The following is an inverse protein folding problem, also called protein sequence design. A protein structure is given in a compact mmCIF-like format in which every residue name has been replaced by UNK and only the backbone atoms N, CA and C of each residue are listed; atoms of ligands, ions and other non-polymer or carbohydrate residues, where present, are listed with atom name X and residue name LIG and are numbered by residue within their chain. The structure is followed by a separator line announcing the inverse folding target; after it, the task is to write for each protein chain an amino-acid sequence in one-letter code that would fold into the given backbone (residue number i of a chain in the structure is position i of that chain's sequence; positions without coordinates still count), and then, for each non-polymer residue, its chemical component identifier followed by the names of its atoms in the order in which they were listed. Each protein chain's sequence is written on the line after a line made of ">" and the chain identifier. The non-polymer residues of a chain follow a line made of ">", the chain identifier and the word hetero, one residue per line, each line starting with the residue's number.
data_IF_531684446392
#
_entry.id   IF_531684446392
#
_cell.length_a   1.000
_cell.length_b   1.000
_cell.length_c   1.000
_cell.angle_alpha   90.00
_cell.angle_beta   90.00
_cell.angle_gamma   90.00
#
_symmetry.space_group_name_H-M   'P 1'
#
loop_
_entity.id
_entity.type
_entity.pdbx_description
1 polymer ?
#
# COMPACT_ATOMS: atom_id res chain seq x y z
N UNK A 1 81.63 -18.62 -47.06
CA UNK A 1 80.57 -17.83 -47.02
C UNK A 1 79.04 -18.31 -46.36
N UNK A 2 78.53 -17.01 -45.50
CA UNK A 2 77.82 -17.07 -44.70
C UNK A 2 76.60 -17.82 -44.41
N UNK A 3 75.90 -18.26 -43.41
CA UNK A 3 74.60 -18.30 -42.53
C UNK A 3 74.17 -19.47 -42.84
N UNK A 4 72.71 -20.39 -41.75
CA UNK A 4 72.49 -20.33 -40.82
C UNK A 4 72.00 -21.02 -39.80
N UNK A 5 71.91 -20.61 -38.76
CA UNK A 5 71.36 -21.75 -37.70
C UNK A 5 69.85 -22.27 -37.74
N UNK A 6 69.35 -23.19 -36.97
CA UNK A 6 68.15 -23.52 -35.93
C UNK A 6 67.98 -24.76 -35.38
N UNK A 7 68.16 -24.78 -34.52
CA UNK A 7 67.49 -26.61 -33.30
C UNK A 7 65.87 -26.01 -32.99
N UNK A 8 65.07 -26.66 -32.97
CA UNK A 8 63.93 -26.76 -32.00
C UNK A 8 63.85 -28.18 -31.29
N UNK A 9 63.24 -28.06 -30.15
CA UNK A 9 62.82 -28.93 -29.26
C UNK A 9 61.41 -29.27 -28.59
N UNK A 10 61.32 -30.55 -28.22
CA UNK A 10 60.05 -31.77 -27.41
C UNK A 10 59.56 -30.43 -26.28
N UNK A 11 58.07 -31.06 -26.52
CA UNK A 11 57.34 -30.81 -25.74
C UNK A 11 57.27 -31.15 -24.30
N UNK A 12 56.68 -31.09 -23.66
CA UNK A 12 55.98 -31.47 -22.44
C UNK A 12 54.46 -31.05 -21.84
N UNK A 13 53.86 -31.78 -21.43
CA UNK A 13 52.32 -31.84 -21.37
C UNK A 13 52.13 -31.49 -19.56
N UNK A 14 51.95 -30.87 -18.99
CA UNK A 14 51.23 -30.48 -17.48
C UNK A 14 50.89 -28.96 -17.58
N UNK A 15 49.56 -29.10 -17.38
CA UNK A 15 48.58 -28.01 -16.90
C UNK A 15 47.27 -28.28 -16.92
N UNK A 16 46.29 -29.41 -16.99
CA UNK A 16 45.21 -29.51 -17.54
C UNK A 16 44.60 -28.97 -15.82
N UNK A 17 44.48 -29.53 -14.76
CA UNK A 17 44.03 -29.46 -13.52
C UNK A 17 43.01 -28.30 -12.71
N UNK A 18 44.29 -27.10 -13.29
CA UNK A 18 43.97 -25.72 -12.40
C UNK A 18 43.18 -24.55 -13.43
N UNK A 19 42.85 -25.17 -14.16
CA UNK A 19 42.36 -24.05 -15.38
C UNK A 19 40.75 -24.51 -15.32
N UNK A 20 40.32 -25.60 -14.86
CA UNK A 20 38.92 -25.73 -14.76
C UNK A 20 38.40 -25.35 -13.60
N UNK A 21 39.07 -25.30 -12.54
CA UNK A 21 38.06 -24.97 -11.21
C UNK A 21 38.13 -23.06 -11.40
N UNK A 22 38.91 -23.07 -12.01
CA UNK A 22 38.84 -21.22 -12.23
C UNK A 22 37.77 -20.57 -13.08
N UNK A 23 38.27 -21.35 -14.47
CA UNK A 23 36.84 -21.14 -14.82
C UNK A 23 35.18 -21.59 -14.57
N UNK A 24 34.68 -22.45 -14.10
CA UNK A 24 33.77 -22.71 -13.33
C UNK A 24 33.70 -21.46 -12.09
N UNK A 25 34.60 -21.08 -11.27
CA UNK A 25 34.45 -19.85 -9.96
C UNK A 25 34.18 -18.82 -10.73
N UNK A 26 34.97 -18.64 -11.61
CA UNK A 26 34.39 -17.20 -13.08
C UNK A 26 33.08 -17.22 -13.76
N UNK A 27 32.70 -18.12 -13.77
CA UNK A 27 31.18 -18.64 -14.76
C UNK A 27 30.83 -18.30 -13.67
N UNK A 28 30.29 -19.31 -12.84
CA UNK A 28 29.32 -18.85 -11.66
C UNK A 28 29.50 -17.64 -10.92
N UNK A 29 30.16 -16.72 -10.66
CA UNK A 29 30.58 -14.57 -10.47
C UNK A 29 29.64 -14.69 -11.85
N UNK A 30 29.85 -14.67 -12.56
CA UNK A 30 29.51 -14.03 -14.42
C UNK A 30 27.94 -14.28 -13.98
N UNK A 31 27.33 -15.52 -13.69
CA UNK A 31 25.84 -15.68 -13.49
C UNK A 31 25.21 -14.88 -12.17
N UNK A 32 26.01 -15.22 -11.37
CA UNK A 32 25.66 -14.35 -10.04
C UNK A 32 25.28 -12.90 -10.73
N UNK A 33 26.47 -12.17 -10.99
CA UNK A 33 26.36 -10.75 -11.34
C UNK A 33 25.52 -9.85 -12.15
N UNK A 34 25.16 -11.21 -13.36
CA UNK A 34 24.31 -10.95 -14.52
C UNK A 34 23.00 -10.84 -13.68
N UNK A 35 22.88 -11.89 -13.03
CA UNK A 35 21.40 -12.01 -12.43
C UNK A 35 21.17 -10.72 -11.22
N UNK A 36 21.54 -10.49 -11.10
CA UNK A 36 21.13 -8.95 -10.14
C UNK A 36 21.18 -7.49 -10.94
N UNK A 37 22.02 -7.81 -12.00
CA UNK A 37 22.26 -6.34 -12.84
C UNK A 37 20.28 -6.47 -13.78
N UNK A 38 20.65 -7.57 -14.05
CA UNK A 38 19.09 -7.93 -14.96
C UNK A 38 17.61 -7.54 -14.24
N UNK A 39 17.56 -8.00 -12.54
CA UNK A 39 16.45 -7.74 -11.71
C UNK A 39 16.52 -6.01 -11.57
N UNK A 40 17.78 -5.93 -11.63
CA UNK A 40 17.85 -4.12 -11.00
C UNK A 40 17.33 -3.13 -12.04
N UNK A 41 17.86 -4.03 -13.39
CA UNK A 41 17.10 -3.15 -14.39
C UNK A 41 15.99 -3.63 -15.01
N UNK A 42 15.25 -4.58 -14.97
CA UNK A 42 13.88 -4.75 -14.70
C UNK A 42 12.77 -4.04 -13.72
N UNK A 43 13.44 -3.89 -12.75
CA UNK A 43 13.03 -2.96 -11.58
C UNK A 43 13.10 -1.77 -12.23
N UNK A 44 14.45 -1.28 -12.28
CA UNK A 44 14.47 0.13 -13.24
C UNK A 44 13.70 0.20 -14.27
N UNK A 45 13.59 0.00 -15.23
CA UNK A 45 12.35 -0.18 -16.29
C UNK A 45 11.00 -0.34 -16.05
N UNK A 46 10.48 -0.88 -14.98
CA UNK A 46 9.36 -1.15 -14.44
C UNK A 46 8.94 0.07 -13.82
N UNK A 47 9.94 0.78 -12.65
CA UNK A 47 9.63 1.73 -12.27
C UNK A 47 9.12 2.96 -12.91
N UNK A 48 10.34 2.98 -14.23
CA UNK A 48 10.36 4.44 -14.91
C UNK A 48 9.36 3.74 -15.98
N UNK A 49 8.67 3.01 -16.10
CA UNK A 49 7.14 3.16 -16.94
C UNK A 49 6.10 2.93 -15.86
N UNK A 50 6.24 3.11 -14.75
CA UNK A 50 5.10 3.97 -13.62
C UNK A 50 5.35 5.16 -13.74
N UNK A 51 6.72 5.63 -13.57
CA UNK A 51 6.55 7.12 -13.84
C UNK A 51 6.52 7.65 -14.73
N UNK A 52 6.59 7.13 -16.24
CA UNK A 52 6.49 7.92 -17.25
C UNK A 52 4.44 7.52 -17.56
N UNK A 53 4.15 6.75 -16.73
CA UNK A 53 2.80 6.68 -17.04
C UNK A 53 2.39 7.62 -15.82
N UNK A 54 2.82 8.70 -14.81
CA UNK A 54 2.46 9.34 -13.78
C UNK A 54 2.98 10.94 -14.79
N UNK A 55 2.53 11.39 -15.89
CA UNK A 55 3.13 12.59 -15.86
C UNK A 55 2.59 13.78 -16.01
N UNK A 56 3.18 14.95 -15.21
CA UNK A 56 2.82 15.85 -14.14
C UNK A 56 1.87 17.00 -14.99
N UNK A 57 0.64 16.70 -14.36
CA UNK A 57 -0.60 18.20 -13.78
C UNK A 57 -2.09 18.00 -13.18
N UNK A 58 -2.09 16.38 -13.52
CA UNK A 58 -3.17 15.84 -12.98
C UNK A 58 -3.35 14.50 -13.43
N UNK A 59 -3.18 13.12 -12.34
CA UNK A 59 -3.56 12.04 -12.86
C UNK A 59 -4.64 12.10 -14.09
N UNK A 60 -3.94 11.84 -15.49
CA UNK A 60 -4.52 11.57 -16.21
C UNK A 60 -4.17 10.02 -16.52
N UNK A 61 -4.78 9.42 -15.67
CA UNK A 61 -4.58 7.78 -15.81
C UNK A 61 -5.36 7.64 -16.88
N UNK A 62 -5.31 6.79 -17.58
CA UNK A 62 -5.58 6.03 -18.94
C UNK A 62 -7.50 6.63 -18.49
N UNK A 63 -8.55 6.97 -19.41
CA UNK A 63 -9.99 7.25 -19.29
C UNK A 63 -10.08 5.47 -19.15
N UNK A 64 -11.11 5.27 -18.43
CA UNK A 64 -11.56 4.18 -17.75
C UNK A 64 -12.49 3.83 -18.75
N UNK A 65 -13.02 2.67 -19.36
CA UNK A 65 -14.06 2.25 -20.14
C UNK A 65 -14.88 2.05 -19.78
N UNK A 66 -15.35 2.34 -18.37
CA UNK A 66 -16.32 1.72 -16.99
C UNK A 66 -17.82 2.52 -17.84
N UNK A 67 -18.78 1.70 -17.72
CA UNK A 67 -20.23 2.30 -18.10
C UNK A 67 -20.56 3.48 -17.42
N UNK A 68 -21.01 4.29 -16.78
CA UNK A 68 -21.56 5.04 -15.84
C UNK A 68 -22.60 5.06 -16.53
N UNK A 69 -23.61 4.46 -15.37
CA UNK A 69 -24.96 4.85 -15.34
C UNK A 69 -25.84 5.96 -14.25
N UNK A 70 -26.89 7.26 -14.74
CA UNK A 70 -26.66 8.25 -13.99
C UNK A 70 -28.26 8.08 -13.55
N UNK A 71 -28.77 8.37 -12.45
CA UNK A 71 -30.22 8.29 -12.19
C UNK A 71 -30.75 9.30 -13.04
N UNK A 72 -32.12 9.21 -12.78
CA UNK A 72 -32.81 10.76 -13.83
C UNK A 72 -32.60 11.73 -12.83
N UNK A 73 -32.70 11.80 -11.75
CA UNK A 73 -32.32 13.03 -10.76
C UNK A 73 -30.40 13.74 -10.57
N UNK A 74 -30.26 12.78 -11.29
CA UNK A 74 -28.38 13.23 -11.25
C UNK A 74 -28.13 13.01 -9.55
N UNK A 75 -29.24 11.84 -8.83
CA UNK A 75 -28.73 12.58 -7.32
C UNK A 75 -27.65 11.15 -6.95
N UNK A 76 -27.61 10.43 -8.19
CA UNK A 76 -27.00 8.98 -7.85
C UNK A 76 -26.44 8.33 -8.71
N UNK A 77 -24.96 8.40 -9.31
CA UNK A 77 -24.06 7.46 -10.33
C UNK A 77 -23.75 6.40 -10.03
N UNK A 78 -23.74 5.28 -10.46
CA UNK A 78 -22.77 3.84 -10.66
C UNK A 78 -22.13 3.67 -11.66
N UNK A 79 -21.23 3.00 -11.64
CA UNK A 79 -20.06 2.59 -12.03
C UNK A 79 -19.42 0.97 -11.60
N UNK A 80 -18.74 0.47 -12.21
CA UNK A 80 -18.10 -1.04 -12.15
C UNK A 80 -18.00 -0.99 -10.71
N UNK A 81 -17.00 -0.63 -9.81
CA UNK A 81 -16.50 -0.44 -8.73
C UNK A 81 -17.31 0.41 -7.94
N UNK A 82 -18.10 1.57 -8.48
CA UNK A 82 -18.09 2.57 -7.24
C UNK A 82 -19.83 2.63 -7.68
N UNK A 83 -19.97 3.50 -6.21
CA UNK A 83 -22.10 4.05 -6.16
C UNK A 83 -21.28 5.59 -6.13
N UNK A 84 -21.75 6.58 -5.99
CA UNK A 84 -21.07 8.30 -6.20
C UNK A 84 -23.39 8.76 -5.42
N UNK A 85 -23.31 9.24 -4.77
CA UNK A 85 -24.57 9.97 -4.18
C UNK A 85 -24.33 11.22 -3.80
N UNK A 86 -25.27 12.05 -4.19
CA UNK A 86 -24.89 13.55 -3.43
C UNK A 86 -26.27 13.35 -2.28
N UNK A 87 -25.15 14.07 -1.15
CA UNK A 87 -26.57 14.12 -0.01
C UNK A 87 -26.89 15.77 0.16
N UNK A 88 -28.20 15.57 0.53
CA UNK A 88 -29.17 16.60 1.06
C UNK A 88 -28.43 18.03 0.81
N UNK A 89 -27.37 18.42 1.95
CA UNK A 89 -26.81 19.28 2.14
C UNK A 89 -26.17 20.00 0.77
N UNK A 90 -25.33 18.99 0.38
CA UNK A 90 -24.88 19.38 -1.16
C UNK A 90 -25.83 20.04 -2.16
N UNK A 91 -26.71 19.84 -2.15
CA UNK A 91 -28.03 20.46 -2.97
C UNK A 91 -28.33 21.62 -2.98
N UNK A 92 -28.11 22.14 -1.73
CA UNK A 92 -28.14 23.70 -1.84
C UNK A 92 -26.86 24.90 -2.26
N UNK A 93 -26.13 23.88 -2.93
CA UNK A 93 -24.28 24.79 -3.19
C UNK A 93 -25.03 24.55 -4.92
N UNK A 94 -24.43 26.25 -5.05
CA UNK A 94 -23.98 26.61 -6.36
C UNK A 94 -23.44 26.07 -7.61
N UNK A 95 -23.24 25.09 -8.71
CA UNK A 95 -22.85 23.83 -8.77
C UNK A 95 -23.40 23.21 -8.75
N UNK A 96 -24.61 22.34 -8.00
CA UNK A 96 -25.43 20.87 -7.65
C UNK A 96 -26.50 21.02 -7.74
N UNK A 97 -26.89 22.46 -7.75
CA UNK A 97 -28.02 22.54 -7.57
C UNK A 97 -29.01 22.19 -9.03
N UNK A 98 -28.50 22.36 -9.86
CA UNK A 98 -29.34 21.50 -11.38
C UNK A 98 -28.85 20.26 -11.62
N UNK A 99 -29.71 19.58 -12.73
CA UNK A 99 -29.60 18.23 -13.26
C UNK A 99 -28.08 18.28 -13.96
N UNK A 100 -28.30 18.97 -14.95
CA UNK A 100 -27.34 18.92 -15.82
C UNK A 100 -25.37 18.81 -15.34
N UNK A 101 -25.50 20.12 -13.92
CA UNK A 101 -24.39 20.10 -13.55
C UNK A 101 -23.91 18.88 -12.63
N UNK A 102 -24.79 17.93 -11.63
CA UNK A 102 -24.59 17.21 -11.01
C UNK A 102 -23.81 16.08 -12.33
N UNK A 103 -24.76 15.43 -13.47
CA UNK A 103 -24.30 14.57 -14.39
C UNK A 103 -23.28 14.77 -14.87
N UNK A 104 -23.03 16.09 -15.02
CA UNK A 104 -21.67 16.45 -15.92
C UNK A 104 -20.23 15.36 -14.51
N UNK A 105 -20.73 16.46 -13.50
CA UNK A 105 -19.91 15.99 -12.38
C UNK A 105 -19.64 14.69 -12.29
N UNK A 106 -20.71 13.79 -12.28
CA UNK A 106 -20.75 12.53 -11.80
C UNK A 106 -20.24 11.59 -12.75
N UNK A 107 -19.92 11.81 -14.48
CA UNK A 107 -19.56 11.36 -15.35
C UNK A 107 -17.86 10.89 -15.39
N UNK A 108 -17.43 12.57 -14.94
CA UNK A 108 -15.78 12.74 -14.95
C UNK A 108 -15.26 12.64 -13.28
N UNK A 109 -16.33 12.66 -12.13
CA UNK A 109 -15.49 11.97 -10.84
C UNK A 109 -16.15 10.37 -11.09
N UNK A 110 -16.80 9.61 -11.46
CA UNK A 110 -16.53 7.92 -11.67
C UNK A 110 -15.77 7.69 -12.62
N UNK A 111 -15.73 8.35 -13.68
CA UNK A 111 -14.46 7.87 -14.89
C UNK A 111 -12.90 8.08 -14.11
N UNK A 112 -12.84 8.94 -13.42
CA UNK A 112 -11.38 9.12 -12.86
C UNK A 112 -11.57 8.19 -11.44
N UNK A 113 -12.12 7.94 -10.56
CA UNK A 113 -12.05 7.06 -9.62
C UNK A 113 -12.23 5.86 -10.28
N UNK A 114 -12.84 5.25 -10.75
CA UNK A 114 -12.53 4.24 -12.15
C UNK A 114 -11.28 3.74 -12.54
N UNK A 115 -10.13 4.91 -12.97
CA UNK A 115 -9.12 4.76 -13.37
C UNK A 115 -7.93 4.70 -12.13
N UNK A 116 -8.81 5.16 -10.97
CA UNK A 116 -7.60 5.38 -9.87
C UNK A 116 -7.80 3.77 -9.16
N UNK A 117 -9.34 3.46 -9.15
CA UNK A 117 -9.12 1.99 -8.98
C UNK A 117 -8.33 0.67 -9.84
N UNK A 118 -8.70 0.98 -10.91
CA UNK A 118 -7.20 0.35 -11.72
C UNK A 118 -5.67 0.49 -11.09
N UNK A 119 -5.63 1.58 -10.87
CA UNK A 119 -4.20 2.05 -10.51
C UNK A 119 -3.85 1.60 -9.49
N UNK A 120 -4.55 1.77 -8.46
CA UNK A 120 -4.53 1.04 -6.64
C UNK A 120 -4.53 -0.45 -6.79
N UNK A 121 -5.37 -0.80 -7.43
CA UNK A 121 -5.08 -2.84 -8.02
C UNK A 121 -3.56 -2.77 -8.56
N UNK A 122 -3.09 -2.39 -9.37
CA UNK A 122 -1.66 -2.75 -9.71
C UNK A 122 -0.76 -2.45 -8.50
N UNK A 123 -1.11 -1.38 -7.80
CA UNK A 123 -0.36 -0.79 -6.59
C UNK A 123 -0.65 -1.63 -5.28
N UNK A 124 -1.47 -2.63 -5.18
CA UNK A 124 -1.37 -3.71 -4.12
C UNK A 124 -1.44 -4.77 -4.36
N UNK A 125 -1.74 -5.30 -5.96
CA UNK A 125 -2.13 -6.78 -6.03
C UNK A 125 -3.44 -7.35 -5.79
N UNK A 126 -4.53 -6.37 -5.46
CA UNK A 126 -5.51 -7.39 -4.89
C UNK A 126 -6.73 -6.27 -5.27
N UNK A 127 -7.94 -6.41 -5.49
CA UNK A 127 -8.97 -6.01 -5.36
C UNK A 127 -9.84 -6.41 -4.23
N UNK A 128 -10.85 -5.05 -3.74
CA UNK A 128 -12.12 -5.32 -3.01
C UNK A 128 -13.32 -5.74 -3.73
N UNK A 129 -13.91 -6.94 -3.47
CA UNK A 129 -14.53 -7.70 -4.17
C UNK A 129 -16.31 -6.85 -4.18
N UNK A 130 -16.26 -6.03 -2.60
CA UNK A 130 -17.09 -4.93 -3.13
C UNK A 130 -17.13 -3.51 -3.26
N UNK A 131 -18.55 -3.13 -3.98
CA UNK A 131 -18.64 -1.87 -4.39
C UNK A 131 -18.06 -0.64 -2.83
N UNK A 132 -17.46 0.66 -3.87
CA UNK A 132 -17.02 1.36 -3.11
C UNK A 132 -18.42 2.73 -3.16
N UNK A 133 -18.91 2.70 -2.17
CA UNK A 133 -20.03 3.79 -1.98
C UNK A 133 -19.08 4.93 -1.50
N UNK A 134 -19.35 5.68 -2.63
CA UNK A 134 -18.85 7.55 -2.39
C UNK A 134 -20.37 8.32 -2.37
N UNK A 135 -20.14 8.83 -1.22
CA UNK A 135 -21.18 10.45 -0.66
C UNK A 135 -20.38 11.17 -0.50
N UNK A 136 -21.19 12.52 -1.37
CA UNK A 136 -20.66 13.83 -1.78
C UNK A 136 -21.66 14.77 -0.28
N UNK A 137 -20.80 15.86 0.64
CA UNK A 137 -21.32 16.24 1.50
C UNK A 137 -20.64 17.21 0.75
N UNK A 138 -21.46 18.93 1.71
CA UNK A 138 -20.79 20.21 1.69
C UNK A 138 -20.90 20.28 3.34
N UNK A 139 -20.77 19.60 4.14
CA UNK A 139 -20.31 19.17 5.32
C UNK A 139 -20.90 17.95 6.04
N UNK A 140 -19.65 17.34 6.54
CA UNK A 140 -19.49 16.02 6.79
C UNK A 140 -19.48 16.11 8.12
N UNK A 141 -20.09 15.77 9.07
CA UNK A 141 -20.47 15.89 10.28
C UNK A 141 -20.25 17.48 10.96
N UNK A 142 -20.49 18.01 10.45
CA UNK A 142 -20.25 19.58 10.61
C UNK A 142 -19.00 20.16 10.30
N UNK A 143 -18.12 19.04 9.39
CA UNK A 143 -16.94 19.96 8.84
C UNK A 143 -16.87 19.98 7.33
N UNK A 144 -16.21 20.94 6.83
CA UNK A 144 -15.38 20.76 5.19
C UNK A 144 -14.23 20.44 5.03
N UNK A 145 -13.83 19.60 6.00
CA UNK A 145 -12.26 19.36 6.38
C UNK A 145 -11.95 18.11 6.42
N UNK A 146 -13.03 17.07 6.47
CA UNK A 146 -13.00 15.74 6.96
C UNK A 146 -13.21 14.95 6.07
N UNK A 147 -12.46 14.02 4.96
CA UNK A 147 -13.13 12.81 4.17
C UNK A 147 -12.55 11.46 5.31
N UNK A 148 -13.43 10.82 5.28
CA UNK A 148 -13.47 9.92 6.14
C UNK A 148 -13.98 8.57 5.09
N UNK A 149 -13.10 7.12 5.14
CA UNK A 149 -13.63 5.82 4.94
C UNK A 149 -13.76 4.69 5.70
N UNK A 150 -14.99 4.24 5.79
CA UNK A 150 -15.51 3.19 6.72
C UNK A 150 -15.58 1.78 6.14
N UNK A 151 -15.41 0.86 6.58
CA UNK A 151 -15.23 -0.69 5.94
C UNK A 151 -16.37 -1.38 7.39
N UNK A 152 -17.48 -1.99 6.51
CA UNK A 152 -18.66 -2.20 7.57
C UNK A 152 -18.34 -3.70 7.24
N UNK A 153 -18.80 -4.84 8.19
CA UNK A 153 -18.27 -6.34 8.45
C UNK A 153 -18.89 -6.68 9.36
N UNK A 154 -19.48 -7.90 8.70
CA UNK A 154 -20.25 -8.77 9.74
C UNK A 154 -19.10 -10.54 9.58
N UNK A 155 -19.43 -10.26 10.81
CA UNK A 155 -18.83 -12.38 11.39
C UNK A 155 -19.98 -13.21 11.16
N UNK A 156 -19.19 -14.57 10.95
CA UNK A 156 -19.79 -15.62 10.73
C UNK A 156 -19.03 -16.85 10.76
N UNK A 157 -19.81 -17.98 11.12
CA UNK A 157 -19.16 -19.24 10.62
C UNK A 157 -19.29 -19.63 9.33
N UNK A 158 -18.03 -20.06 8.84
CA UNK A 158 -17.78 -21.06 7.30
C UNK A 158 -16.78 -21.93 7.42
N UNK A 159 -17.41 -23.15 7.33
CA UNK A 159 -16.45 -24.87 7.10
C UNK A 159 -16.00 -24.61 8.83
N UNK A 160 -17.49 -24.40 9.69
CA UNK A 160 -16.14 -24.31 11.24
C UNK A 160 -15.12 -23.35 11.27
N UNK A 161 -15.24 -22.35 10.81
CA UNK A 161 -14.29 -21.38 10.96
C UNK A 161 -15.39 -19.67 11.64
N UNK A 162 -14.58 -19.45 12.19
CA UNK A 162 -14.94 -17.88 11.99
C UNK A 162 -14.51 -16.59 11.17
N UNK A 163 -15.24 -16.54 10.53
CA UNK A 163 -14.84 -14.93 8.98
C UNK A 163 -15.26 -14.24 9.00
N UNK A 164 -14.95 -13.04 8.51
CA UNK A 164 -15.46 -11.79 8.16
C UNK A 164 -15.95 -11.63 6.81
N UNK A 165 -16.57 -11.19 6.49
CA UNK A 165 -17.58 -10.45 6.15
C UNK A 165 -17.81 -9.38 5.55
N UNK A 166 -17.00 -8.82 4.48
CA UNK A 166 -17.02 -7.78 4.29
C UNK A 166 -18.70 -6.91 3.70
N UNK A 167 -19.04 -6.14 4.28
CA UNK A 167 -20.40 -5.72 3.68
C UNK A 167 -20.81 -4.57 2.86
N UNK A 168 -19.88 -3.50 3.60
CA UNK A 168 -19.94 -2.14 2.39
C UNK A 168 -18.48 -1.51 3.11
N UNK A 169 -18.18 -0.55 1.82
CA UNK A 169 -16.98 0.02 1.71
C UNK A 169 -17.27 1.61 1.48
N UNK A 170 -17.51 2.39 2.54
CA UNK A 170 -18.25 3.53 2.53
C UNK A 170 -17.30 4.87 2.49
N UNK A 171 -17.17 6.04 1.68
CA UNK A 171 -16.45 6.82 1.70
C UNK A 171 -17.19 8.45 1.83
N UNK A 172 -16.82 9.12 2.83
CA UNK A 172 -17.96 10.36 3.05
C UNK A 172 -16.93 11.08 2.47
N UNK A 173 -17.05 12.37 1.55
CA UNK A 173 -16.43 13.81 1.23
C UNK A 173 -17.23 14.49 1.41
N UNK A 174 -16.77 15.57 2.16
CA UNK A 174 -16.81 17.43 1.66
C UNK A 174 -16.64 17.63 0.54
N UNK A 175 -16.95 17.89 -0.21
CA UNK A 175 -17.14 18.14 -1.70
C UNK A 175 -15.66 18.60 -1.51
N UNK A 176 -15.16 19.87 -0.91
CA UNK A 176 -13.71 20.41 -0.98
C UNK A 176 -13.01 19.80 -0.90
N UNK A 177 -12.96 18.91 0.08
CA UNK A 177 -12.14 17.85 0.34
C UNK A 177 -11.71 16.58 -1.00
N UNK A 178 -13.28 16.30 -1.26
CA UNK A 178 -13.01 15.42 -3.02
C UNK A 178 -12.33 16.34 -3.92
N UNK A 179 -12.54 17.49 -4.15
CA UNK A 179 -11.66 18.27 -5.30
C UNK A 179 -10.23 18.56 -4.77
N UNK A 180 -9.50 17.98 -3.45
CA UNK A 180 -8.50 17.85 -3.05
C UNK A 180 -7.26 16.73 -3.82
N UNK A 181 -6.15 17.34 -4.98
CA UNK A 181 -6.19 15.93 -5.72
C UNK A 181 -5.69 14.68 -4.62
N UNK A 182 -4.58 14.88 -3.59
CA UNK A 182 -4.50 14.15 -2.69
C UNK A 182 -4.95 12.89 -2.20
N UNK A 183 -6.26 13.79 -1.77
CA UNK A 183 -7.23 13.27 -0.64
C UNK A 183 -8.12 11.95 -0.98
N UNK A 184 -8.71 12.25 -2.32
CA UNK A 184 -9.48 10.84 -2.85
C UNK A 184 -8.19 9.47 -3.01
N UNK A 185 -6.77 9.67 -3.39
CA UNK A 185 -6.24 8.86 -3.51
C UNK A 185 -5.69 8.30 -1.77
N UNK A 186 -5.67 9.17 -1.24
CA UNK A 186 -5.72 8.89 0.27
C UNK A 186 -6.57 7.83 1.08
N UNK A 187 -8.05 8.32 0.86
CA UNK A 187 -9.13 7.40 0.91
C UNK A 187 -9.18 6.30 0.66
N UNK A 188 -9.21 6.66 -0.58
CA UNK A 188 -9.02 4.58 -1.72
C UNK A 188 -7.94 4.34 -1.28
N UNK A 189 -6.99 4.42 -0.70
CA UNK A 189 -5.98 3.83 -0.35
C UNK A 189 -6.49 2.76 1.08
N UNK A 190 -7.48 3.55 2.24
CA UNK A 190 -7.94 3.68 3.19
C UNK A 190 -9.13 1.96 2.54
N UNK A 191 -9.72 2.44 1.48
CA UNK A 191 -10.90 1.78 0.87
C UNK A 191 -10.60 0.30 0.38
N UNK A 192 -8.97 0.19 -0.01
CA UNK A 192 -8.65 -1.27 -0.16
C UNK A 192 -8.12 -1.77 0.87
N UNK A 193 -7.25 -1.01 1.73
CA UNK A 193 -6.35 -1.65 2.62
C UNK A 193 -7.20 -1.94 4.43
N UNK A 194 -8.12 -1.26 4.60
CA UNK A 194 -8.94 -1.45 5.94
C UNK A 194 -9.48 -2.69 6.16
N UNK A 195 -9.91 -3.64 5.18
CA UNK A 195 -10.09 -4.96 4.92
C UNK A 195 -9.31 -5.94 6.15
N UNK A 196 -7.87 -5.12 6.05
CA UNK A 196 -6.98 -6.12 6.73
C UNK A 196 -6.91 -5.55 8.26
N UNK A 197 -7.46 -4.51 8.67
CA UNK A 197 -7.54 -4.01 10.20
C UNK A 197 -6.35 -3.86 10.33
N UNK A 198 -5.18 -2.82 9.11
CA UNK A 198 -4.10 -2.74 9.61
C UNK A 198 -3.56 -2.25 10.85
N UNK A 199 -2.60 -1.82 11.97
CA UNK A 199 -2.23 -1.00 12.52
C UNK A 199 -2.26 0.58 12.04
N UNK A 200 -3.43 1.50 12.94
CA UNK A 200 -3.91 2.68 12.49
C UNK A 200 -2.53 3.80 11.86
N UNK A 201 -1.41 3.75 12.54
CA UNK A 201 0.14 3.92 12.17
C UNK A 201 0.25 3.71 10.69
N UNK A 202 0.37 2.16 10.33
CA UNK A 202 0.36 1.71 9.15
C UNK A 202 -0.36 2.22 7.86
N UNK A 203 -1.58 2.24 8.30
CA UNK A 203 -2.72 2.32 7.26
C UNK A 203 -2.73 3.68 7.04
N UNK A 204 -2.57 4.59 7.67
CA UNK A 204 -2.40 6.04 7.72
C UNK A 204 -0.72 6.32 6.46
N UNK A 205 -0.05 5.94 7.59
CA UNK A 205 1.18 5.51 6.70
C UNK A 205 1.59 5.54 5.57
N UNK A 206 0.60 4.26 4.94
CA UNK A 206 0.62 4.06 3.47
C UNK A 206 -0.12 4.48 2.46
N UNK A 207 -1.26 5.29 3.10
CA UNK A 207 -1.85 6.48 2.61
C UNK A 207 -1.34 7.50 2.00
N UNK A 208 -0.76 8.56 3.58
CA UNK A 208 0.10 9.40 2.95
C UNK A 208 1.17 9.24 2.23
N UNK A 209 1.75 7.94 1.88
CA UNK A 209 3.24 7.26 0.89
C UNK A 209 2.22 7.61 -0.51
N UNK A 210 1.34 6.90 -0.41
CA UNK A 210 0.40 6.97 -1.92
C UNK A 210 -0.22 8.13 -2.16
N UNK A 211 -0.26 9.53 -1.48
CA UNK A 211 -0.99 10.59 -1.57
C UNK A 211 0.28 11.03 -2.48
N UNK A 212 1.52 11.11 -1.51
CA UNK A 212 2.54 12.03 -1.92
C UNK A 212 3.93 11.98 -2.89
N UNK A 213 4.19 10.13 -2.67
CA UNK A 213 4.79 9.60 -4.00
C UNK A 213 3.52 9.22 -5.42
N UNK A 214 2.80 8.74 -4.73
CA UNK A 214 1.93 8.23 -6.13
C UNK A 214 1.41 9.42 -6.80
N UNK A 215 0.47 10.02 -6.23
CA UNK A 215 -0.54 11.17 -6.53
C UNK A 215 0.08 12.73 -6.99
N UNK A 216 1.11 12.78 -5.97
CA UNK A 216 1.88 13.95 -5.96
C UNK A 216 1.19 14.72 -5.49
N UNK A 217 0.49 14.31 -4.55
CA UNK A 217 -1.23 15.24 -3.91
C UNK A 217 -0.46 16.06 -2.53
N UNK A 218 0.49 17.71 -2.61
CA UNK A 218 1.01 17.77 -1.94
C UNK A 218 2.14 17.51 -1.15
N UNK A 219 3.03 18.59 -0.11
CA UNK A 219 4.41 18.27 0.56
C UNK A 219 4.09 17.38 1.71
N UNK A 220 3.76 15.75 2.17
CA UNK A 220 3.84 16.13 3.56
C UNK A 220 5.67 15.73 3.54
N UNK A 221 6.24 16.46 4.48
CA UNK A 221 7.56 16.22 4.20
C UNK A 221 8.07 15.01 5.35
N UNK A 222 9.22 14.24 4.89
CA UNK A 222 9.19 13.26 5.85
C UNK A 222 10.17 13.66 6.95
N UNK A 223 10.61 13.12 7.92
CA UNK A 223 11.62 13.07 8.82
C UNK A 223 13.13 13.28 8.51
N UNK A 224 14.15 13.53 8.96
CA UNK A 224 15.65 13.00 8.45
C UNK A 224 16.02 12.21 8.99
N UNK A 225 15.07 11.72 10.54
CA UNK A 225 15.73 10.57 11.27
C UNK A 225 14.15 10.18 11.91
N UNK A 226 14.26 8.86 11.69
CA UNK A 226 13.62 8.03 12.63
C UNK A 226 13.68 7.83 13.88
N UNK A 227 15.35 8.19 14.11
CA UNK A 227 15.51 7.98 15.32
C UNK A 227 15.29 9.18 16.30
N UNK A 228 15.90 10.41 15.60
CA UNK A 228 15.95 11.79 15.98
C UNK A 228 14.01 11.85 16.13
N UNK A 229 13.76 11.91 15.98
CA UNK A 229 11.92 12.24 15.81
C UNK A 229 10.86 11.40 16.65
N UNK A 230 11.89 10.27 17.26
CA UNK A 230 11.16 9.46 17.94
C UNK A 230 10.62 10.19 18.96
N UNK A 231 9.02 9.49 19.35
CA UNK A 231 8.38 10.10 20.67
C UNK A 231 8.32 8.32 21.00
N UNK A 232 7.88 8.06 22.43
CA UNK A 232 7.75 7.19 22.81
C UNK A 232 7.06 7.42 24.14
N UNK A 233 5.86 6.73 24.89
CA UNK A 233 5.20 6.91 25.81
C UNK A 233 5.53 6.73 27.49
N UNK A 234 4.70 6.90 28.36
CA UNK A 234 5.42 6.94 29.65
C UNK A 234 6.19 5.15 29.93
N UNK A 235 6.08 4.13 29.34
CA UNK A 235 6.07 2.83 29.12
C UNK A 235 7.46 2.54 27.95
N UNK A 236 7.64 3.58 27.39
CA UNK A 236 8.87 3.77 26.71
C UNK A 236 8.61 3.10 25.69
N UNK A 237 7.99 2.84 25.33
CA UNK A 237 7.01 2.21 23.72
C UNK A 237 6.60 3.40 22.61
N UNK A 238 7.00 3.50 21.36
CA UNK A 238 6.39 3.84 20.29
C UNK A 238 5.48 4.59 20.42
N UNK A 239 4.90 5.72 20.36
CA UNK A 239 3.40 6.65 20.56
C UNK A 239 2.95 5.79 19.73
N UNK A 240 3.06 5.84 18.15
CA UNK A 240 2.18 5.08 17.06
C UNK A 240 1.67 3.72 17.37
N UNK A 241 2.18 3.02 18.29
CA UNK A 241 1.21 1.49 18.89
C UNK A 241 0.10 2.28 19.94
N UNK A 242 0.04 3.25 20.38
CA UNK A 242 -1.13 3.72 21.06
C UNK A 242 -2.13 4.68 19.86
N UNK A 243 -1.80 4.91 19.09
CA UNK A 243 -2.59 6.04 18.30
C UNK A 243 -4.08 5.02 17.20
N UNK A 244 -4.97 5.44 18.20
CA UNK A 244 -6.45 4.90 17.71
C UNK A 244 -7.10 5.58 16.55
N UNK A 245 -6.62 6.60 16.23
CA UNK A 245 -6.86 7.27 14.76
C UNK A 245 -6.94 8.93 15.32
N UNK A 246 -8.05 9.35 14.20
CA UNK A 246 -7.71 11.83 14.17
C UNK A 246 -9.16 12.20 15.55
N UNK A 247 -9.44 11.18 15.77
CA UNK A 247 -10.27 12.01 17.08
C UNK A 247 -9.94 13.29 17.60
N UNK A 248 -8.65 13.85 17.55
CA UNK A 248 -8.51 15.16 17.92
C UNK A 248 -7.16 15.87 16.64
N UNK A 249 -7.24 16.72 16.88
CA UNK A 249 -6.70 18.02 16.15
C UNK A 249 -5.24 18.57 16.92
N UNK A 250 -4.54 17.36 17.38
CA UNK A 250 -3.62 18.03 18.87
C UNK A 250 -2.47 18.16 17.54
N UNK A 251 -0.87 18.66 17.93
CA UNK A 251 0.08 18.52 17.88
C UNK A 251 0.88 17.15 17.83
N UNK A 252 0.46 16.08 18.22
CA UNK A 252 0.86 14.83 17.97
C UNK A 252 0.14 14.07 17.58
N UNK A 253 -1.21 14.14 16.81
CA UNK A 253 -1.50 13.76 15.77
C UNK A 253 -0.73 14.12 14.32
N UNK A 254 -0.36 15.24 14.02
CA UNK A 254 0.58 15.74 13.19
C UNK A 254 1.56 15.16 13.15
N UNK A 255 2.36 14.74 14.15
CA UNK A 255 3.71 13.86 14.25
C UNK A 255 3.66 12.52 14.07
N UNK A 256 2.49 12.04 14.30
CA UNK A 256 1.99 10.61 14.28
C UNK A 256 1.96 10.57 12.58
N UNK A 257 1.30 11.01 12.03
CA UNK A 257 1.01 10.99 10.35
C UNK A 257 2.55 10.71 9.69
N UNK A 258 3.56 12.18 10.52
CA UNK A 258 4.20 12.33 9.53
C UNK A 258 5.51 11.20 10.04
N UNK A 259 5.79 10.94 10.70
CA UNK A 259 6.26 9.90 11.34
C UNK A 259 6.05 8.54 10.75
N UNK A 260 4.37 8.06 11.07
CA UNK A 260 4.15 7.22 10.17
C UNK A 260 4.60 7.00 8.77
N UNK A 261 4.45 8.21 7.94
CA UNK A 261 4.59 8.05 6.84
C UNK A 261 6.07 7.89 6.50
N UNK A 262 6.77 8.40 7.02
CA UNK A 262 8.55 8.60 7.08
C UNK A 262 8.84 7.10 7.28
N UNK A 263 8.21 6.44 8.25
CA UNK A 263 8.63 4.86 8.35
C UNK A 263 8.17 3.86 7.08
N UNK A 264 7.03 4.01 7.13
CA UNK A 264 6.63 3.83 5.67
C UNK A 264 7.32 4.02 4.51
N UNK A 265 7.76 5.29 4.55
CA UNK A 265 8.56 5.48 2.65
C UNK A 265 10.12 5.00 3.13
N UNK A 266 10.83 5.07 4.04
CA UNK A 266 11.98 4.40 4.28
C UNK A 266 11.72 2.54 4.25
N UNK A 267 10.88 1.97 4.75
CA UNK A 267 10.53 0.39 4.39
C UNK A 267 10.72 0.70 2.79
N UNK A 268 9.68 1.19 1.71
CA UNK A 268 9.60 1.49 0.59
C UNK A 268 10.41 1.90 0.04
N UNK A 269 11.79 2.56 0.19
CA UNK A 269 12.87 3.36 -0.22
C UNK A 269 13.94 2.05 -0.18
N UNK A 270 14.02 1.60 0.90
CA UNK A 270 15.23 0.71 1.32
C UNK A 270 14.77 -0.79 0.63
N UNK A 271 13.43 -1.09 0.65
CA UNK A 271 13.06 -2.72 0.20
C UNK A 271 12.43 -2.88 -1.45
N UNK A 272 12.45 -1.57 -2.10
CA UNK A 272 12.49 -1.78 -3.95
C UNK A 272 10.44 -1.33 -3.53
N UNK A 273 10.25 -0.52 -4.84
CA UNK A 273 8.95 0.22 -5.35
C UNK A 273 7.86 -0.62 -5.04
N UNK A 274 8.30 -2.51 -4.99
CA UNK A 274 7.14 -3.01 -5.20
C UNK A 274 6.90 -4.09 -3.66
N UNK A 275 8.03 -3.49 -2.69
CA UNK A 275 7.50 -3.62 -1.56
C UNK A 275 6.62 -4.66 -0.94
N UNK A 276 5.44 -2.95 -0.68
CA UNK A 276 4.18 -3.46 -0.81
C UNK A 276 3.59 -3.90 -1.27
N UNK A 277 3.61 -4.26 -2.34
CA UNK A 277 2.87 -5.00 -3.35
C UNK A 277 2.93 -6.97 -3.22
N UNK A 278 4.37 -6.79 -2.61
CA UNK A 278 4.65 -8.49 -2.16
C UNK A 278 4.29 -8.89 -0.46
N UNK A 279 4.35 -7.50 0.43
CA UNK A 279 3.39 -7.61 1.69
C UNK A 279 2.02 -7.78 1.15
N UNK A 280 1.35 -7.52 1.09
CA UNK A 280 -0.17 -7.31 0.39
C UNK A 280 -0.30 -8.83 -0.03
N UNK A 281 -0.20 -9.66 -1.02
CA UNK A 281 0.05 -10.42 -1.88
C UNK A 281 0.43 -11.82 -0.90
N UNK A 282 1.21 -11.22 0.72
CA UNK A 282 1.66 -12.45 1.04
C UNK A 282 0.38 -12.28 2.29
N UNK A 283 -0.45 -11.17 2.41
CA UNK A 283 -1.28 -11.61 3.43
C UNK A 283 -3.05 -11.57 2.82
N UNK A 284 -2.61 -11.50 1.25
CA UNK A 284 -3.75 -12.04 0.58
C UNK A 284 -3.55 -13.50 0.69
N UNK A 285 -2.69 -14.41 0.64
CA UNK A 285 -2.30 -15.66 0.10
C UNK A 285 -2.45 -16.62 1.70
N UNK A 286 -2.34 -15.49 2.26
CA UNK A 286 -3.23 -16.28 4.02
C UNK A 286 -4.16 -15.68 4.34
N UNK A 287 -4.98 -15.14 3.66
CA UNK A 287 -6.68 -14.91 3.57
C UNK A 287 -6.75 -13.79 5.02
N UNK A 288 -5.84 -13.49 4.88
CA UNK A 288 -6.22 -12.52 6.54
C UNK A 288 -7.23 -11.63 6.55
N UNK A 289 -7.31 -10.99 5.47
CA UNK A 289 -8.48 -10.21 5.39
C UNK A 289 -9.87 -10.54 5.82
N UNK A 290 -10.22 -12.18 5.84
CA UNK A 290 -11.24 -13.13 6.52
C UNK A 290 -11.17 -13.33 8.01
N UNK A 291 -9.58 -13.50 8.02
CA UNK A 291 -9.20 -14.68 9.06
C UNK A 291 -9.02 -13.86 10.32
N UNK A 292 -8.46 -12.17 10.16
CA UNK A 292 -7.89 -11.52 11.38
C UNK A 292 -9.60 -11.34 12.01
N UNK A 293 -10.04 -11.09 13.28
CA UNK A 293 -11.20 -11.12 13.96
C UNK A 293 -11.06 -9.35 14.88
N UNK A 294 -9.70 -8.84 14.54
CA UNK A 294 -9.90 -7.26 14.88
C UNK A 294 -8.29 -6.63 14.60
N UNK A 295 -8.36 -5.55 15.21
CA UNK A 295 -6.89 -4.81 14.75
C UNK A 295 -5.79 -5.72 14.59
N UNK A 296 -5.00 -5.99 13.31
CA UNK A 296 -3.72 -6.29 13.14
C UNK A 296 -3.23 -6.49 14.44
N UNK A 297 -2.37 -7.49 14.82
CA UNK A 297 -0.81 -6.69 16.02
C UNK A 297 0.38 -6.47 14.80
N UNK A 298 0.77 -5.31 15.79
CA UNK A 298 2.03 -4.94 14.81
C UNK A 298 2.64 -5.99 14.87
N UNK A 299 3.36 -6.78 15.35
CA UNK A 299 4.11 -8.26 15.22
C UNK A 299 3.65 -9.22 14.09
N UNK A 300 2.55 -9.30 13.42
CA UNK A 300 2.09 -9.67 12.42
C UNK A 300 2.51 -9.12 11.12
N UNK A 301 2.40 -7.75 11.41
CA UNK A 301 2.65 -6.56 10.76
C UNK A 301 4.08 -6.65 10.06
N UNK A 302 4.81 -6.92 10.97
CA UNK A 302 6.03 -7.19 10.88
C UNK A 302 6.91 -8.42 10.29
N UNK A 303 6.12 -9.28 10.98
CA UNK A 303 6.13 -11.07 10.07
C UNK A 303 5.85 -10.72 8.99
N UNK A 304 4.68 -10.01 8.58
CA UNK A 304 5.12 -10.01 6.50
C UNK A 304 6.09 -8.66 5.92
N UNK A 305 6.37 -7.92 6.41
CA UNK A 305 7.45 -7.10 6.24
C UNK A 305 8.82 -7.73 5.86
N UNK A 306 8.91 -8.59 7.16
CA UNK A 306 10.24 -9.80 7.14
C UNK A 306 10.19 -10.51 6.23
N UNK A 307 9.14 -11.27 5.94
CA UNK A 307 8.71 -12.28 4.74
C UNK A 307 9.24 -11.72 3.21
N UNK A 308 8.68 -9.85 3.27
CA UNK A 308 8.35 -9.27 2.11
C UNK A 308 9.85 -8.68 1.71
N UNK A 309 10.57 -8.39 2.88
CA UNK A 309 11.95 -7.64 2.63
C UNK A 309 13.42 -8.92 2.95
N UNK A 310 12.83 -10.29 3.05
CA UNK A 310 13.70 -10.80 2.92
C UNK A 310 14.64 -11.18 4.44
N UNK A 311 14.67 -10.61 4.83
CA UNK A 311 15.44 -10.32 6.37
C UNK A 311 14.54 -10.18 7.49
N UNK A 312 14.95 -10.25 8.78
CA UNK A 312 14.04 -10.07 9.89
C UNK A 312 13.83 -9.01 10.02
N UNK A 313 13.47 -7.81 10.53
CA UNK A 313 12.66 -6.53 10.82
C UNK A 313 12.27 -6.47 12.45
N UNK A 314 12.47 -7.19 12.47
CA UNK A 314 12.33 -7.26 14.23
C UNK A 314 13.27 -6.29 15.00
N UNK A 315 14.70 -6.55 14.71
CA UNK A 315 15.48 -5.68 15.30
C UNK A 315 15.39 -4.22 14.92
N UNK A 316 14.88 -3.87 13.88
CA UNK A 316 14.51 -2.55 12.89
C UNK A 316 13.40 -2.19 13.86
N UNK A 317 12.07 -2.37 14.10
CA UNK A 317 11.07 -1.99 14.60
C UNK A 317 11.84 -1.87 16.51
N UNK A 318 12.01 -2.97 17.10
CA UNK A 318 12.68 -3.29 18.72
C UNK A 318 13.55 -1.46 18.99
N UNK A 319 14.26 -1.20 17.57
CA UNK A 319 15.07 0.01 17.84
C UNK A 319 14.17 1.31 17.71
N UNK A 320 13.30 1.13 17.28
CA UNK A 320 12.28 2.59 17.12
C UNK A 320 11.38 2.43 18.22
N UNK A 321 11.25 1.20 19.47
CA UNK A 321 10.79 1.12 20.40
C UNK A 321 9.13 0.39 20.24
N UNK A 322 8.77 -0.33 18.98
CA UNK A 322 7.82 -1.01 18.71
C UNK A 322 7.89 -2.36 19.87
N UNK A 323 6.93 -2.91 20.63
CA UNK A 323 6.22 -4.16 21.17
C UNK A 323 6.35 -5.30 20.07
N UNK A 324 7.54 -5.31 19.60
CA UNK A 324 7.49 -6.28 18.11
C UNK A 324 7.92 -7.73 18.85
N UNK A 325 7.60 -9.40 18.16
CA UNK A 325 8.32 -10.11 18.69
C UNK A 325 8.51 -10.80 17.61
N UNK A 326 9.76 -11.84 17.18
CA UNK A 326 9.65 -12.41 15.82
C UNK A 326 8.60 -13.48 16.18
N UNK A 327 7.57 -13.89 14.78
CA UNK A 327 6.72 -15.14 14.72
C UNK A 327 6.90 -15.43 13.48
N UNK A 328 6.90 -17.20 13.58
CA UNK A 328 6.59 -17.85 12.39
C UNK A 328 5.18 -17.27 11.99
N UNK A 329 4.74 -17.97 10.77
CA UNK A 329 3.52 -18.44 10.12
C UNK A 329 2.30 -19.17 10.58
N UNK A 330 2.87 -20.26 11.51
CA UNK A 330 2.72 -21.14 12.51
C UNK A 330 2.15 -20.36 13.72
N UNK A 331 2.22 -19.69 14.21
CA UNK A 331 2.19 -18.65 15.57
C UNK A 331 0.96 -17.78 15.34
N UNK A 332 1.29 -17.02 14.00
CA UNK A 332 -0.14 -16.30 13.72
C UNK A 332 -1.25 -17.04 13.13
N UNK A 333 -1.14 -17.75 12.41
CA UNK A 333 -2.21 -19.18 12.28
C UNK A 333 -3.08 -19.30 13.49
N UNK A 334 -2.29 -19.81 14.49
CA UNK A 334 -2.49 -20.29 16.18
C UNK A 334 -2.99 -19.54 16.81
N UNK A 335 -2.62 -18.60 17.22
CA UNK A 335 -3.01 -17.53 17.44
C UNK A 335 -4.65 -16.86 16.91
N UNK A 336 -5.26 -16.76 15.72
CA UNK A 336 -6.09 -16.41 14.86
C UNK A 336 -7.12 -17.92 15.11
N UNK A 337 -6.56 -18.96 15.04
CA UNK A 337 -7.79 -20.20 15.42
C UNK A 337 -7.96 -19.90 16.97
N UNK A 338 -7.23 -19.67 17.66
CA UNK A 338 -7.34 -19.35 19.55
C UNK A 338 -8.19 -18.41 19.91
N UNK A 339 -8.54 -17.27 19.18
CA UNK A 339 -9.34 -16.62 19.41
C UNK A 339 -10.82 -17.12 18.63
N UNK A 340 -10.78 -17.91 17.67
CA UNK A 340 -11.59 -18.10 16.94
C UNK A 340 -12.44 -19.38 17.79
N UNK A 341 -11.88 -19.99 18.31
CA UNK A 341 -12.25 -21.08 19.39
C UNK A 341 -13.15 -19.85 20.42
N UNK A 342 -12.62 -19.16 21.24
CA UNK A 342 -12.91 -18.75 22.33
C UNK A 342 -14.15 -18.02 22.54
N UNK A 343 -14.09 -17.53 20.97
CA UNK A 343 -15.97 -17.01 20.76
C UNK A 343 -17.14 -17.72 20.79
N UNK A 344 -16.81 -18.78 20.18
CA UNK A 344 -18.15 -19.97 19.92
C UNK A 344 -18.42 -20.78 21.55
N UNK A 345 -17.62 -20.46 22.21
CA UNK A 345 -17.89 -20.99 24.03
C UNK A 345 -18.68 -19.71 24.58
#
# INVERSE_FOLDING_TARGET
>A
MKHKYRLCPIVPIFNSVMRTRAVFVSLVLMLVFSSCTALEEAQQRRAKRILEERDATSLMLRPSKATIQIAPDALRGESDHYTLTFAEDLRVLEGFDEIAERELFTRSALGYMESLYDAMNRLFGFQPEHKIHVTLHHLYRGSNLSAVTRTDYRSGVLDGRYVKFINSIEMDFPIRMYEKHGVRVHELTHAFTNIYFLPVWFSEGIAVLIQTEYAKGGTHPKFDSLEGDLRVDLDGVNQLESWAGHTETNPLTHWRYRYAYTLVAELWERYGTDFYIRVFRLMERDGLHQKLEGTMRTSFLVYYFSEAAGEDLVPFFKKLHFKVRKLTKQDILNQIEANSVRRRQ
#
